data_IF_051655617589
#
_entry.id   IF_051655617589
#
_cell.length_a   1.000
_cell.length_b   1.000
_cell.length_c   1.000
_cell.angle_alpha   90.00
_cell.angle_beta   90.00
_cell.angle_gamma   90.00
#
_symmetry.space_group_name_H-M   'P 1'
#
loop_
_entity.id
_entity.type
_entity.pdbx_description
1 polymer ?
#
# COMPACT_ATOMS: atom_id res chain seq x y z
N UNK A 1 -15.56 22.99 2.49
CA UNK A 1 -15.57 24.16 1.83
C UNK A 1 -15.66 24.75 0.34
N UNK A 2 -14.86 24.38 -0.60
CA UNK A 2 -15.08 24.53 -1.84
C UNK A 2 -16.48 23.68 -2.53
N UNK A 3 -16.63 22.46 -1.54
CA UNK A 3 -18.16 21.45 -2.43
C UNK A 3 -18.98 21.90 -1.96
N UNK A 4 -19.38 22.53 -0.86
CA UNK A 4 -20.41 23.20 -0.26
C UNK A 4 -20.91 24.47 -0.43
N UNK A 5 -19.95 25.30 -1.71
CA UNK A 5 -20.60 26.36 -2.25
C UNK A 5 -20.77 25.62 -3.38
N UNK A 6 -19.87 25.25 -4.21
CA UNK A 6 -20.77 24.44 -4.90
C UNK A 6 -21.73 23.99 -5.03
N UNK A 7 -22.61 23.05 -4.35
CA UNK A 7 -23.30 22.75 -3.63
C UNK A 7 -24.93 24.08 -3.73
N UNK A 8 -24.60 24.64 -2.62
CA UNK A 8 -25.08 25.89 -2.20
C UNK A 8 -25.46 26.37 -3.90
N UNK A 9 -24.48 26.92 -4.62
CA UNK A 9 -24.54 27.59 -5.85
C UNK A 9 -25.50 26.79 -7.06
N UNK A 10 -25.38 25.57 -7.01
CA UNK A 10 -26.28 24.81 -8.18
C UNK A 10 -27.79 25.37 -8.74
N UNK A 11 -27.89 25.86 -9.76
CA UNK A 11 -28.96 25.51 -10.28
C UNK A 11 -30.42 24.96 -10.09
N UNK A 12 -31.56 25.31 -9.72
CA UNK A 12 -32.76 24.39 -9.32
C UNK A 12 -32.57 23.02 -10.49
N UNK A 13 -32.26 23.16 -11.83
CA UNK A 13 -33.13 22.30 -12.41
C UNK A 13 -31.63 21.56 -12.54
N UNK A 14 -30.74 21.63 -11.89
CA UNK A 14 -29.26 20.39 -12.17
C UNK A 14 -29.77 19.39 -10.98
N UNK A 15 -29.40 17.71 -11.77
CA UNK A 15 -29.69 16.55 -10.16
C UNK A 15 -28.38 16.54 -10.45
N UNK A 16 -28.43 16.15 -8.73
CA UNK A 16 -27.21 15.79 -8.21
C UNK A 16 -26.93 14.18 -8.11
N UNK A 17 -26.31 13.47 -7.87
CA UNK A 17 -25.97 12.03 -7.71
C UNK A 17 -24.75 12.57 -6.82
N UNK A 18 -24.31 11.84 -5.82
CA UNK A 18 -23.21 11.92 -4.46
C UNK A 18 -23.03 10.04 -4.53
N UNK A 19 -21.45 9.84 -4.67
CA UNK A 19 -21.03 9.07 -4.72
C UNK A 19 -19.69 8.58 -3.38
N UNK A 20 -20.12 8.07 -2.60
CA UNK A 20 -19.21 7.82 -1.67
C UNK A 20 -18.65 6.88 -0.64
N UNK A 21 -17.25 6.19 -0.58
CA UNK A 21 -17.41 5.53 0.51
C UNK A 21 -18.43 5.39 2.14
N UNK A 22 -18.50 4.40 2.75
CA UNK A 22 -18.97 4.30 3.53
C UNK A 22 -18.35 5.43 5.01
N UNK A 23 -19.67 6.03 5.62
CA UNK A 23 -19.27 6.55 6.15
C UNK A 23 -20.80 6.96 7.34
N UNK A 24 -20.50 7.04 8.72
CA UNK A 24 -21.78 7.00 9.62
C UNK A 24 -22.20 9.00 9.45
N UNK A 25 -22.57 9.81 8.85
CA UNK A 25 -23.00 10.86 8.90
C UNK A 25 -23.78 11.21 7.74
N UNK A 26 -23.88 10.02 6.82
CA UNK A 26 -24.47 10.11 5.23
C UNK A 26 -26.15 10.82 5.55
N UNK A 27 -26.49 10.33 6.13
CA UNK A 27 -27.89 10.70 6.69
C UNK A 27 -28.42 12.58 7.14
N UNK A 28 -27.20 13.15 8.04
CA UNK A 28 -27.50 14.59 8.48
C UNK A 28 -26.74 15.14 7.15
N UNK A 29 -25.67 14.30 6.55
CA UNK A 29 -25.31 15.13 5.34
C UNK A 29 -26.12 15.24 3.95
N UNK A 30 -27.20 13.92 3.89
CA UNK A 30 -28.33 14.56 2.88
C UNK A 30 -29.27 14.80 3.37
N UNK A 31 -29.76 15.21 4.23
CA UNK A 31 -31.02 15.86 5.34
C UNK A 31 -30.47 17.59 4.78
N UNK A 32 -29.16 17.75 5.27
CA UNK A 32 -28.67 19.04 5.09
C UNK A 32 -28.91 19.73 3.87
N UNK A 33 -28.27 18.84 2.24
CA UNK A 33 -28.30 18.89 1.04
C UNK A 33 -30.25 18.88 0.94
N UNK A 34 -30.91 18.01 0.99
CA UNK A 34 -32.33 18.30 1.20
C UNK A 34 -33.16 19.49 1.07
N UNK A 35 -32.88 19.82 2.75
CA UNK A 35 -33.39 20.89 3.27
C UNK A 35 -32.75 22.19 2.47
N UNK A 36 -31.35 22.66 2.00
CA UNK A 36 -30.77 23.55 1.44
C UNK A 36 -31.12 24.06 -0.22
N UNK A 37 -31.60 22.45 -0.85
CA UNK A 37 -32.16 22.65 -2.31
C UNK A 37 -33.34 22.35 -2.87
N UNK A 38 -34.14 21.84 -1.23
CA UNK A 38 -35.70 22.00 -1.53
C UNK A 38 -35.95 20.59 -2.46
N UNK A 39 -35.33 19.62 -2.31
CA UNK A 39 -35.54 18.77 -2.83
C UNK A 39 -34.75 17.33 -2.62
N UNK A 40 -35.78 16.32 -3.29
CA UNK A 40 -35.78 14.98 -2.32
C UNK A 40 -34.48 14.23 -2.34
N UNK A 41 -34.28 14.02 -1.59
CA UNK A 41 -32.63 13.17 -1.53
C UNK A 41 -33.15 11.45 -1.38
N UNK A 42 -32.14 10.32 -1.97
CA UNK A 42 -32.39 9.10 -2.02
C UNK A 42 -31.27 8.76 -1.48
N UNK A 43 -31.04 8.27 -0.17
CA UNK A 43 -29.84 7.55 0.56
C UNK A 43 -29.93 6.19 0.16
N UNK A 44 -28.84 5.60 -0.27
CA UNK A 44 -28.91 3.96 -0.51
C UNK A 44 -27.40 3.78 -0.22
N UNK A 45 -27.69 2.76 0.90
CA UNK A 45 -25.95 2.59 1.42
C UNK A 45 -26.10 1.10 1.52
N UNK A 46 -24.84 0.43 1.54
CA UNK A 46 -24.65 -0.97 1.65
C UNK A 46 -23.29 -0.83 2.61
N UNK A 47 -23.53 -1.63 4.00
CA UNK A 47 -22.35 -2.35 4.86
C UNK A 47 -21.55 -3.25 4.21
N UNK A 48 -21.55 -3.58 3.48
CA UNK A 48 -21.26 -5.04 3.10
C UNK A 48 -20.33 -4.93 1.23
N UNK A 49 -18.90 -5.23 1.78
CA UNK A 49 -18.11 -5.66 0.35
C UNK A 49 -18.78 -6.78 -0.61
N UNK A 50 -19.11 -5.96 -1.66
CA UNK A 50 -19.44 -7.70 -2.34
C UNK A 50 -18.19 -8.39 -3.02
N UNK A 51 -16.62 -7.94 -2.26
CA UNK A 51 -15.58 -9.09 -2.09
C UNK A 51 -15.41 -8.69 -1.00
N UNK A 52 -15.27 -10.02 0.42
CA UNK A 52 -14.56 -10.07 1.10
C UNK A 52 -13.40 -10.17 0.98
N UNK A 53 -12.95 -9.62 2.31
CA UNK A 53 -11.53 -9.32 2.51
C UNK A 53 -10.71 -10.34 3.68
N UNK A 54 -10.03 -10.81 3.79
CA UNK A 54 -9.09 -11.59 4.59
C UNK A 54 -7.85 -11.27 4.75
N UNK A 55 -7.68 -10.81 6.21
CA UNK A 55 -6.33 -9.83 6.73
C UNK A 55 -5.17 -11.06 7.07
N UNK A 56 -4.19 -10.81 6.73
CA UNK A 56 -2.65 -11.25 7.05
C UNK A 56 -1.90 -10.70 7.43
N UNK A 57 -1.08 -11.86 8.58
CA UNK A 57 0.04 -11.05 9.59
C UNK A 57 1.10 -11.90 8.82
N UNK A 58 2.37 -10.72 8.06
CA UNK A 58 3.48 -11.65 7.79
C UNK A 58 4.57 -12.29 8.68
N UNK A 59 4.93 -12.96 9.49
CA UNK A 59 5.69 -13.24 9.96
C UNK A 59 6.87 -14.22 10.11
N UNK A 60 7.84 -14.05 10.71
CA UNK A 60 8.92 -15.20 10.40
C UNK A 60 8.80 -16.07 8.63
N UNK A 61 8.60 -15.06 7.89
CA UNK A 61 8.80 -15.56 6.44
C UNK A 61 7.46 -16.67 6.15
N UNK A 62 5.97 -17.11 7.36
CA UNK A 62 4.77 -17.03 6.78
C UNK A 62 3.74 -16.31 6.69
N UNK A 63 2.59 -16.48 6.42
CA UNK A 63 1.22 -15.69 6.38
C UNK A 63 0.40 -16.18 7.29
N UNK A 64 -0.05 -15.62 8.35
CA UNK A 64 -0.81 -16.21 9.22
C UNK A 64 -2.14 -15.27 8.84
N UNK A 65 -3.26 -15.77 8.92
CA UNK A 65 -4.52 -15.32 8.92
C UNK A 65 -5.54 -14.84 9.99
N UNK A 66 -4.93 -13.44 10.44
CA UNK A 66 -5.88 -13.04 11.78
C UNK A 66 -7.53 -12.78 11.42
N UNK A 67 -7.34 -12.28 10.00
CA UNK A 67 -9.39 -12.03 10.21
C UNK A 67 -9.88 -12.71 8.76
N UNK A 68 -10.74 -12.98 8.90
CA UNK A 68 -11.75 -13.13 7.60
C UNK A 68 -12.99 -13.25 7.99
N UNK A 69 -13.56 -12.23 6.32
CA UNK A 69 -15.03 -11.81 6.62
C UNK A 69 -16.42 -12.80 7.29
N UNK A 70 -16.21 -13.53 7.20
CA UNK A 70 -17.19 -15.11 7.49
C UNK A 70 -17.21 -15.44 8.98
N UNK A 71 -16.03 -15.43 9.38
CA UNK A 71 -15.96 -16.17 10.90
C UNK A 71 -15.30 -14.69 11.98
N UNK A 72 -15.00 -13.83 11.44
CA UNK A 72 -14.28 -12.52 12.11
C UNK A 72 -13.02 -12.96 12.31
N UNK A 73 -12.65 -12.21 13.45
CA UNK A 73 -10.98 -12.05 14.30
C UNK A 73 -11.00 -13.85 14.76
N UNK A 74 -9.41 -14.60 14.19
CA UNK A 74 -9.26 -15.42 14.50
C UNK A 74 -8.63 -15.86 15.96
N UNK A 75 -8.66 -15.92 16.99
CA UNK A 75 -8.08 -16.11 18.46
C UNK A 75 -6.88 -16.71 18.42
N UNK A 76 -5.75 -16.44 18.48
CA UNK A 76 -4.52 -17.09 18.87
C UNK A 76 -3.57 -16.72 17.57
N UNK A 77 -4.25 -16.52 16.37
CA UNK A 77 -3.36 -16.43 15.35
C UNK A 77 -2.41 -14.92 15.07
N UNK A 78 -2.63 -13.97 16.43
CA UNK A 78 -1.80 -13.35 16.24
C UNK A 78 -0.70 -13.22 17.68
N UNK A 79 -0.84 -14.52 18.52
CA UNK A 79 0.12 -15.32 19.47
C UNK A 79 0.82 -16.00 18.43
N UNK A 80 0.39 -16.88 17.43
CA UNK A 80 1.28 -17.49 16.36
C UNK A 80 2.41 -17.04 15.91
N UNK A 81 1.83 -15.55 15.15
CA UNK A 81 2.89 -15.02 14.47
C UNK A 81 3.25 -14.59 15.12
N UNK A 82 3.47 -13.81 16.58
CA UNK A 82 4.39 -13.23 17.34
C UNK A 82 5.49 -13.56 17.75
N UNK A 83 5.34 -15.20 18.02
CA UNK A 83 6.04 -16.43 18.72
C UNK A 83 7.55 -16.71 17.44
N UNK A 84 6.78 -16.83 16.51
CA UNK A 84 7.83 -16.64 14.96
C UNK A 84 8.41 -15.56 14.67
N UNK A 85 8.36 -14.15 15.57
CA UNK A 85 9.08 -13.18 14.99
C UNK A 85 9.76 -12.82 16.64
N UNK A 86 9.42 -13.25 17.40
CA UNK A 86 10.11 -12.89 18.44
C UNK A 86 10.38 -14.64 19.32
N UNK A 87 11.01 -15.40 19.14
CA UNK A 87 11.31 -16.79 19.53
C UNK A 87 11.97 -16.80 20.79
N UNK A 88 11.50 -17.44 22.07
CA UNK A 88 11.84 -17.54 23.45
C UNK A 88 13.05 -17.35 23.01
N UNK A 89 14.02 -16.19 23.04
CA UNK A 89 15.74 -16.56 23.64
C UNK A 89 15.90 -17.69 24.74
N UNK A 90 16.71 -18.56 23.97
CA UNK A 90 17.42 -19.51 25.56
C UNK A 90 17.49 -19.21 26.20
N UNK A 91 17.07 -19.01 27.57
CA UNK A 91 17.48 -18.63 28.74
C UNK A 91 18.53 -19.24 28.89
N UNK A 92 19.64 -18.82 29.55
CA UNK A 92 20.84 -19.33 29.39
C UNK A 92 20.79 -20.34 30.97
N UNK A 93 20.98 -21.47 31.02
CA UNK A 93 20.87 -21.83 32.12
C UNK A 93 21.28 -21.77 33.31
N UNK A 94 20.56 -21.52 34.15
CA UNK A 94 21.06 -21.16 35.71
C UNK A 94 21.85 -21.76 36.54
N UNK A 95 23.31 -21.32 36.05
CA UNK A 95 24.66 -22.62 36.78
C UNK A 95 25.73 -21.75 36.83
N UNK A 96 26.11 -21.60 38.01
CA UNK A 96 27.09 -21.16 38.50
C UNK A 96 27.93 -19.80 38.54
N UNK A 97 27.50 -19.37 40.45
CA UNK A 97 28.46 -18.13 40.99
C UNK A 97 29.95 -17.94 40.25
N UNK A 98 30.42 -17.24 40.20
CA UNK A 98 32.03 -16.19 39.74
C UNK A 98 31.51 -14.90 39.39
N UNK A 99 32.51 -14.45 40.35
CA UNK A 99 32.17 -13.01 40.70
C UNK A 99 33.49 -12.39 39.27
N UNK A 100 33.26 -11.24 38.88
CA UNK A 100 34.16 -10.98 37.66
C UNK A 100 33.28 -9.60 37.01
N UNK A 101 33.66 -8.34 37.74
CA UNK A 101 33.05 -7.02 37.26
C UNK A 101 33.62 -7.07 35.61
N UNK A 102 32.73 -6.85 34.98
CA UNK A 102 32.34 -6.64 33.56
C UNK A 102 31.78 -5.68 32.64
N UNK A 103 32.03 -4.39 31.81
CA UNK A 103 31.38 -3.36 31.68
C UNK A 103 29.49 -3.67 31.22
N UNK A 104 28.86 -3.03 31.79
CA UNK A 104 27.52 -2.86 31.49
C UNK A 104 27.88 -2.00 30.07
N UNK A 105 27.86 -2.90 29.04
CA UNK A 105 27.46 -2.52 27.57
C UNK A 105 25.87 -2.48 27.47
N UNK A 106 25.69 -1.65 27.50
CA UNK A 106 24.20 -1.00 27.28
C UNK A 106 23.78 -1.01 25.60
N UNK A 107 23.32 -2.65 25.47
CA UNK A 107 22.92 -3.45 24.50
C UNK A 107 21.53 -2.17 23.77
N UNK A 108 22.41 -1.56 22.90
CA UNK A 108 21.36 -1.02 21.88
C UNK A 108 19.93 -1.32 22.08
N UNK A 109 19.07 -0.20 23.25
CA UNK A 109 17.61 -0.24 22.66
C UNK A 109 17.10 0.06 21.12
N UNK A 110 17.08 -1.20 21.06
CA UNK A 110 16.81 -1.97 19.27
C UNK A 110 15.22 -0.81 19.10
N UNK A 111 15.26 0.40 18.78
CA UNK A 111 14.70 1.60 18.10
C UNK A 111 13.33 0.88 16.87
N UNK A 112 12.52 0.83 18.29
CA UNK A 112 11.14 -0.09 18.35
C UNK A 112 9.89 1.01 17.92
N UNK A 113 10.76 2.26 17.35
CA UNK A 113 9.45 2.98 16.47
C UNK A 113 10.20 3.54 14.75
N UNK A 114 11.03 2.75 14.70
CA UNK A 114 10.94 3.13 13.30
C UNK A 114 10.55 1.66 12.45
N UNK A 115 9.66 1.72 11.40
CA UNK A 115 8.84 0.55 10.24
C UNK A 115 11.00 0.14 9.85
N UNK A 116 10.94 -0.63 9.87
CA UNK A 116 12.41 -1.14 8.72
C UNK A 116 11.62 -1.34 7.04
N UNK A 117 12.30 -0.87 6.03
CA UNK A 117 11.93 -1.15 5.36
C UNK A 117 11.90 -2.69 4.36
N UNK A 118 11.75 -3.67 5.69
CA UNK A 118 12.14 -5.18 5.16
C UNK A 118 13.42 -5.67 4.89
N UNK A 119 14.47 -6.23 5.25
CA UNK A 119 15.57 -6.85 3.99
C UNK A 119 14.92 -7.26 3.01
N UNK A 120 15.86 -6.84 2.29
CA UNK A 120 15.88 -7.84 0.67
C UNK A 120 15.13 -9.10 0.60
N UNK A 121 15.81 -9.87 1.29
CA UNK A 121 15.48 -11.65 1.59
C UNK A 121 14.04 -11.78 2.01
N UNK A 122 13.59 -10.71 2.54
CA UNK A 122 11.95 -10.90 3.12
C UNK A 122 11.28 -10.85 1.95
N UNK A 123 11.61 -9.48 1.60
CA UNK A 123 10.82 -8.85 0.47
C UNK A 123 10.74 -10.24 -0.47
N UNK A 124 11.66 -10.43 -0.85
CA UNK A 124 11.79 -11.48 -2.51
C UNK A 124 10.55 -12.88 -1.91
N UNK A 125 11.29 -13.73 -0.53
CA UNK A 125 10.20 -14.60 -0.03
C UNK A 125 8.66 -13.95 0.15
N UNK A 126 8.59 -12.60 0.27
CA UNK A 126 7.07 -12.61 0.13
C UNK A 126 6.27 -12.79 -0.94
N UNK A 127 7.05 -11.76 -1.74
CA UNK A 127 6.87 -11.84 -3.24
C UNK A 127 6.33 -13.05 -4.13
N UNK A 128 7.59 -13.90 -3.89
CA UNK A 128 7.31 -15.05 -4.66
C UNK A 128 6.05 -16.20 -3.83
N UNK A 129 6.46 -16.11 -2.48
CA UNK A 129 5.37 -17.02 -1.78
C UNK A 129 3.50 -16.24 -2.04
N UNK A 130 3.51 -14.55 -2.37
CA UNK A 130 2.18 -14.51 -3.55
C UNK A 130 2.00 -14.52 -4.84
N UNK A 131 3.11 -14.91 -5.20
CA UNK A 131 2.97 -15.24 -6.46
C UNK A 131 2.85 -16.86 -6.46
N UNK A 132 3.06 -17.45 -5.64
CA UNK A 132 2.55 -19.48 -5.81
C UNK A 132 1.75 -19.38 -5.57
N UNK A 133 0.83 -18.60 -4.47
CA UNK A 133 -0.37 -18.59 -4.25
C UNK A 133 -1.20 -17.80 -5.36
N UNK A 134 -0.76 -17.15 -6.49
CA UNK A 134 -1.53 -16.58 -7.09
C UNK A 134 -2.47 -15.55 -6.98
N UNK A 135 -1.59 -14.54 -5.86
CA UNK A 135 -2.20 -13.46 -5.31
C UNK A 135 -1.60 -12.34 -6.13
N UNK A 136 -0.81 -12.04 -6.81
CA UNK A 136 -0.64 -10.65 -7.73
C UNK A 136 -1.74 -10.77 -8.71
N UNK A 137 -1.57 -9.23 -8.78
CA UNK A 137 -0.89 -8.31 -8.37
C UNK A 137 -1.10 -7.70 -7.07
N UNK A 138 0.38 -7.18 -6.64
CA UNK A 138 -0.10 -6.70 -5.39
C UNK A 138 0.45 -5.18 -5.13
N UNK A 139 -0.48 -4.41 -4.05
CA UNK A 139 -0.29 -3.36 -3.84
C UNK A 139 1.15 -3.16 -2.77
N UNK A 140 1.90 -2.24 -2.44
CA UNK A 140 2.42 -2.06 -1.17
C UNK A 140 2.30 -0.62 -0.79
N UNK A 141 1.55 -0.63 0.22
CA UNK A 141 1.65 0.98 0.64
C UNK A 141 3.01 0.79 1.90
N UNK A 142 3.38 2.29 1.31
CA UNK A 142 4.64 2.83 2.30
C UNK A 142 4.24 4.23 2.16
N UNK A 143 4.61 5.13 3.59
CA UNK A 143 4.06 6.07 4.31
C UNK A 143 5.20 6.80 3.64
N UNK A 144 6.23 7.04 2.67
CA UNK A 144 7.08 7.77 2.55
C UNK A 144 7.57 7.72 1.12
N UNK A 145 7.90 8.55 0.30
CA UNK A 145 8.93 8.42 -1.02
C UNK A 145 9.93 7.86 -1.23
N UNK A 146 10.56 7.70 -0.11
CA UNK A 146 11.93 7.62 -0.37
C UNK A 146 11.72 5.66 -0.07
N UNK A 147 10.62 5.71 0.91
CA UNK A 147 10.76 3.81 1.38
C UNK A 147 9.99 3.29 0.53
N UNK A 148 9.12 3.78 -0.84
CA UNK A 148 8.82 3.00 -1.86
C UNK A 148 10.12 2.76 -2.37
N UNK A 149 10.85 3.93 -3.15
CA UNK A 149 12.25 4.04 -3.65
C UNK A 149 13.14 2.41 -3.40
N UNK A 150 13.29 2.90 -2.14
CA UNK A 150 14.23 2.00 -1.11
C UNK A 150 13.97 0.36 -1.26
N UNK A 151 12.82 0.38 -0.93
CA UNK A 151 11.90 -0.87 -0.95
C UNK A 151 11.86 -2.10 -2.21
N UNK A 152 11.28 -0.86 -3.10
CA UNK A 152 11.43 -1.40 -4.89
C UNK A 152 12.68 -2.05 -5.53
N UNK A 153 13.68 -1.46 -4.82
CA UNK A 153 14.93 -1.49 -4.85
C UNK A 153 15.89 -2.32 -4.81
N UNK A 154 15.06 -3.00 -3.25
CA UNK A 154 15.22 -4.00 -2.74
C UNK A 154 15.45 -5.82 -3.97
N UNK A 155 14.00 -5.18 -4.71
CA UNK A 155 13.68 -6.53 -5.37
C UNK A 155 14.18 -6.38 -6.86
N UNK A 156 15.30 -5.72 -6.92
CA UNK A 156 16.14 -5.99 -8.23
C UNK A 156 16.80 -7.31 -8.67
N UNK A 157 16.64 -8.01 -8.47
CA UNK A 157 17.08 -9.53 -8.59
C UNK A 157 15.55 -10.65 -9.17
N UNK A 158 14.72 -9.48 -8.94
CA UNK A 158 13.37 -10.30 -9.36
C UNK A 158 13.11 -9.95 -10.59
N UNK A 159 12.41 -11.05 -11.76
CA UNK A 159 11.74 -10.38 -12.81
C UNK A 159 10.58 -11.04 -12.92
N UNK A 160 9.30 -10.69 -13.09
CA UNK A 160 7.96 -10.73 -12.49
C UNK A 160 7.72 -10.93 -14.40
N UNK A 161 8.08 -10.37 -15.08
CA UNK A 161 7.41 -10.42 -16.14
C UNK A 161 8.12 -11.64 -17.19
N UNK A 162 7.18 -11.90 -18.00
CA UNK A 162 7.39 -13.36 -19.16
C UNK A 162 7.95 -12.44 -20.61
N UNK A 163 8.73 -12.86 -21.26
CA UNK A 163 9.38 -12.15 -22.52
C UNK A 163 8.46 -11.54 -23.35
N UNK A 164 6.95 -12.07 -23.37
CA UNK A 164 5.94 -11.56 -24.47
C UNK A 164 5.89 -10.25 -23.74
N UNK A 165 5.31 -10.21 -22.30
CA UNK A 165 4.80 -8.83 -21.26
C UNK A 165 6.19 -7.91 -21.55
N UNK A 166 7.27 -8.50 -21.39
CA UNK A 166 8.96 -7.40 -21.25
C UNK A 166 8.49 -6.79 -22.84
N UNK A 167 8.30 -7.41 -23.90
CA UNK A 167 8.36 -7.02 -24.92
C UNK A 167 6.95 -5.82 -24.77
N UNK A 168 6.38 -6.23 -24.77
CA UNK A 168 5.07 -5.07 -24.66
C UNK A 168 5.09 -4.03 -23.66
N UNK A 169 5.59 -4.21 -22.59
CA UNK A 169 6.19 -3.10 -21.71
C UNK A 169 7.24 -2.39 -22.43
N UNK A 170 8.15 -2.60 -22.91
CA UNK A 170 8.90 -2.03 -23.75
C UNK A 170 8.84 -1.05 -24.72
N UNK A 171 7.85 -1.55 -26.15
CA UNK A 171 6.93 -0.92 -26.75
C UNK A 171 5.82 0.07 -26.45
N UNK A 172 5.30 0.00 -25.36
CA UNK A 172 4.61 0.98 -24.56
C UNK A 172 5.73 2.09 -24.00
N UNK A 173 6.60 1.53 -23.21
CA UNK A 173 7.65 2.79 -22.58
C UNK A 173 8.51 3.25 -23.39
N UNK A 174 8.64 3.11 -24.71
CA UNK A 174 9.48 3.50 -25.99
C UNK A 174 8.35 4.40 -26.28
N UNK A 175 7.35 4.22 -27.22
CA UNK A 175 6.10 5.22 -27.42
C UNK A 175 6.04 6.61 -26.57
N UNK A 176 5.83 5.96 -24.97
CA UNK A 176 5.42 6.77 -24.54
C UNK A 176 6.37 8.20 -24.04
N UNK A 177 7.75 7.67 -23.43
CA UNK A 177 9.10 8.24 -23.19
C UNK A 177 9.63 8.91 -24.87
N UNK A 178 9.15 8.72 -26.07
CA UNK A 178 8.97 9.68 -27.25
C UNK A 178 8.42 10.65 -27.05
N UNK A 179 7.70 11.20 -26.69
CA UNK A 179 6.77 12.14 -25.87
C UNK A 179 7.94 13.53 -25.24
N UNK A 180 8.88 12.75 -24.46
CA UNK A 180 9.88 13.89 -23.88
C UNK A 180 10.75 14.36 -24.60
N UNK A 181 11.10 15.24 -24.11
CA UNK A 181 12.38 16.18 -25.22
C UNK A 181 13.77 15.89 -25.06
N UNK A 182 14.25 15.71 -26.07
CA UNK A 182 15.88 15.45 -25.36
C UNK A 182 16.33 14.96 -24.20
N UNK A 183 17.35 15.54 -23.61
CA UNK A 183 17.11 14.90 -21.79
C UNK A 183 16.80 15.02 -21.14
N UNK A 184 15.71 15.18 -21.28
CA UNK A 184 14.19 14.56 -20.31
C UNK A 184 14.29 13.25 -20.06
N UNK A 185 14.28 12.63 -21.37
CA UNK A 185 14.48 11.06 -21.82
C UNK A 185 15.78 10.43 -20.47
N UNK A 186 16.82 10.99 -20.85
CA UNK A 186 17.98 10.50 -20.00
C UNK A 186 17.80 10.57 -18.04
N UNK A 187 16.83 11.48 -17.69
CA UNK A 187 16.61 11.51 -16.37
C UNK A 187 16.76 10.22 -15.69
N UNK A 188 17.21 10.33 -14.51
CA UNK A 188 17.57 9.43 -13.44
C UNK A 188 16.25 8.56 -13.14
N UNK A 189 15.63 9.54 -13.35
CA UNK A 189 13.71 9.00 -12.81
C UNK A 189 13.52 8.18 -14.31
N UNK A 190 13.51 8.62 -15.06
CA UNK A 190 12.98 7.70 -16.49
C UNK A 190 13.42 6.29 -16.26
N UNK A 191 14.92 6.45 -16.84
CA UNK A 191 15.73 5.81 -16.57
C UNK A 191 14.98 4.64 -15.49
N UNK A 192 15.85 4.74 -14.04
CA UNK A 192 15.22 3.63 -13.25
C UNK A 192 13.84 3.09 -13.59
N UNK A 193 12.77 3.92 -13.63
CA UNK A 193 11.66 3.41 -13.96
C UNK A 193 11.45 2.29 -15.09
N UNK A 194 12.01 2.98 -16.17
CA UNK A 194 12.19 1.93 -17.35
C UNK A 194 12.21 0.74 -16.82
N UNK A 195 13.36 0.41 -16.69
CA UNK A 195 14.27 -1.07 -16.17
C UNK A 195 13.48 -1.27 -15.04
N UNK A 196 12.64 -0.56 -14.06
CA UNK A 196 11.89 -1.28 -12.86
C UNK A 196 10.43 -2.22 -13.40
N UNK A 197 9.83 -1.25 -14.59
CA UNK A 197 8.91 -1.56 -15.69
C UNK A 197 8.86 -2.72 -16.13
N UNK A 198 9.98 -3.06 -16.76
CA UNK A 198 9.84 -4.11 -17.68
C UNK A 198 10.09 -5.32 -16.73
N UNK A 199 10.26 -5.40 -15.46
CA UNK A 199 10.56 -6.63 -15.10
C UNK A 199 8.91 -6.48 -13.93
N UNK A 200 8.32 -6.05 -14.24
CA UNK A 200 6.60 -6.24 -13.79
C UNK A 200 6.90 -5.10 -12.32
N UNK A 201 7.78 -4.41 -11.87
CA UNK A 201 7.97 -3.83 -10.88
C UNK A 201 7.47 -2.18 -11.13
N UNK A 202 7.00 -1.57 -9.82
CA UNK A 202 6.65 -0.04 -10.40
C UNK A 202 6.71 0.59 -9.00
N UNK A 203 6.81 2.22 -8.65
CA UNK A 203 6.45 2.51 -7.65
C UNK A 203 5.92 3.63 -8.16
N UNK A 204 5.20 4.33 -7.01
CA UNK A 204 4.23 5.61 -7.46
C UNK A 204 4.15 6.25 -6.13
N UNK A 205 4.17 7.77 -6.43
CA UNK A 205 3.87 8.39 -5.41
C UNK A 205 4.12 10.26 -6.19
N UNK A 206 3.57 11.08 -5.47
CA UNK A 206 3.86 12.17 -6.09
C UNK A 206 5.07 12.62 -5.98
N UNK A 207 5.63 12.22 -6.09
CA UNK A 207 7.16 12.70 -6.17
C UNK A 207 7.79 12.51 -7.64
N UNK A 208 7.29 11.56 -8.37
CA UNK A 208 7.30 11.57 -9.68
C UNK A 208 6.88 11.96 -11.08
N UNK A 209 7.37 12.34 -12.27
CA UNK A 209 6.77 12.79 -12.77
C UNK A 209 5.46 12.50 -13.82
N UNK A 210 4.64 13.43 -14.05
CA UNK A 210 3.32 13.14 -14.26
C UNK A 210 3.27 11.53 -15.18
N UNK A 211 4.02 12.16 -16.76
CA UNK A 211 4.33 11.27 -17.82
C UNK A 211 4.46 9.41 -17.03
N UNK A 212 5.24 9.73 -15.94
CA UNK A 212 5.76 8.29 -15.10
C UNK A 212 4.83 8.07 -14.42
N UNK A 213 4.09 8.62 -13.85
CA UNK A 213 2.84 7.97 -12.92
C UNK A 213 1.76 7.35 -13.84
N UNK A 214 1.61 8.50 -15.03
CA UNK A 214 0.49 7.39 -15.75
C UNK A 214 1.23 6.61 -16.79
N UNK A 215 2.19 5.92 -16.90
CA UNK A 215 2.79 4.97 -17.53
C UNK A 215 2.84 3.27 -16.24
N UNK A 216 3.13 4.27 -15.42
CA UNK A 216 2.91 3.09 -13.92
C UNK A 216 1.42 2.47 -13.96
N UNK A 217 0.53 3.77 -13.64
CA UNK A 217 -1.32 3.70 -13.69
C UNK A 217 -1.52 2.47 -14.61
N UNK A 218 -1.18 2.80 -16.32
CA UNK A 218 -1.87 1.80 -17.03
C UNK A 218 -0.99 0.60 -17.37
N UNK A 219 0.09 0.68 -16.75
CA UNK A 219 0.70 -0.81 -17.17
C UNK A 219 0.30 -1.47 -15.63
N UNK A 220 -0.12 -1.30 -14.81
CA UNK A 220 -0.83 -1.81 -13.45
C UNK A 220 -2.16 -2.22 -13.85
N UNK A 221 -2.67 -1.39 -14.80
CA UNK A 221 -4.06 -1.23 -15.09
C UNK A 221 -4.34 -2.48 -16.25
N UNK A 222 -3.96 -2.73 -16.97
CA UNK A 222 -3.33 -3.49 -17.80
C UNK A 222 -2.81 -5.36 -17.67
N UNK A 223 -2.36 -4.95 -15.85
CA UNK A 223 -2.28 -6.56 -15.15
C UNK A 223 -0.58 -6.57 -15.58
N UNK A 224 0.40 -5.55 -16.13
CA UNK A 224 1.72 -5.80 -16.64
C UNK A 224 2.60 -5.41 -15.56
N UNK A 225 2.58 -4.56 -14.91
CA UNK A 225 3.15 -4.73 -13.10
C UNK A 225 2.54 -5.47 -12.00
N UNK A 226 2.84 -6.48 -11.55
CA UNK A 226 2.73 -7.00 -11.00
C UNK A 226 3.06 -6.66 -9.21
N UNK A 227 3.94 -5.62 -8.89
CA UNK A 227 4.39 -5.13 -7.39
C UNK A 227 4.21 -4.05 -7.94
N UNK A 228 3.25 -3.37 -7.12
CA UNK A 228 3.33 -1.46 -6.90
C UNK A 228 4.04 -0.98 -5.54
N UNK A 229 4.72 -0.60 -5.58
CA UNK A 229 5.47 0.31 -4.09
C UNK A 229 4.71 1.71 -3.88
N UNK A 230 3.83 1.84 -3.33
CA UNK A 230 3.30 3.69 -3.50
C UNK A 230 2.77 4.23 -2.42
N UNK A 231 2.44 5.08 -2.25
CA UNK A 231 2.15 6.07 -0.98
C UNK A 231 0.43 5.93 -1.09
N UNK A 232 -0.16 6.59 0.15
CA UNK A 232 -1.55 6.66 0.33
C UNK A 232 -2.48 6.94 -1.09
N UNK A 233 -1.90 8.15 -1.47
CA UNK A 233 -2.84 9.33 -2.51
C UNK A 233 -3.18 7.90 -3.94
N UNK A 234 -2.20 6.98 -4.18
CA UNK A 234 -2.62 5.89 -5.12
C UNK A 234 -4.19 5.18 -5.10
N UNK A 235 -4.53 5.28 -3.51
CA UNK A 235 -5.65 4.31 -2.98
C UNK A 235 -7.19 5.15 -3.17
N UNK A 236 -7.15 6.68 -3.85
CA UNK A 236 -7.84 7.82 -3.87
C UNK A 236 -8.44 7.48 -5.26
N UNK A 237 -7.11 7.36 -6.40
CA UNK A 237 -6.95 7.60 -7.31
C UNK A 237 -7.43 7.41 -8.42
N UNK A 238 -8.09 5.60 -8.60
CA UNK A 238 -7.74 4.55 -9.39
C UNK A 238 -8.52 3.14 -9.27
N UNK A 239 -9.17 2.65 -10.12
CA UNK A 239 -10.41 1.71 -10.18
C UNK A 239 -8.88 0.53 -10.67
N UNK A 240 -8.04 -0.30 -9.77
CA UNK A 240 -7.05 -0.49 -10.57
C UNK A 240 -6.97 -2.37 -9.95
N UNK A 241 -6.60 -3.13 -10.58
CA UNK A 241 -6.99 -5.04 -10.52
C UNK A 241 -5.51 -5.00 -9.77
N UNK A 242 -5.96 -4.59 -8.15
CA UNK A 242 -5.25 -5.31 -7.28
C UNK A 242 -5.61 -6.33 -6.11
N UNK A 243 -5.16 -7.86 -6.21
CA UNK A 243 -5.35 -8.86 -5.93
C UNK A 243 -5.19 -9.12 -4.24
N UNK A 244 -4.16 -8.01 -3.93
CA UNK A 244 -3.35 -8.34 -2.64
C UNK A 244 -2.85 -6.66 -2.10
N UNK A 245 -3.10 -6.58 -0.69
CA UNK A 245 -2.56 -4.96 -0.32
C UNK A 245 -1.75 -5.39 1.01
N UNK A 246 -0.58 -4.83 0.98
CA UNK A 246 0.63 -5.28 1.82
C UNK A 246 0.73 -3.76 2.38
N UNK A 247 0.85 -3.62 3.71
CA UNK A 247 1.01 -2.78 4.45
C UNK A 247 2.88 -2.68 4.75
N UNK A 248 3.60 -1.82 4.55
CA UNK A 248 4.83 -2.17 4.96
C UNK A 248 4.76 -1.78 6.91
N UNK A 249 4.18 -0.80 6.69
CA UNK A 249 3.93 -0.33 8.18
C UNK A 249 2.69 0.24 8.26
N UNK A 250 1.90 0.17 9.81
CA UNK A 250 1.00 1.11 10.26
C UNK A 250 0.49 2.53 10.80
N UNK A 251 1.48 2.88 10.87
CA UNK A 251 2.48 4.55 11.31
C UNK A 251 2.96 5.10 10.28
N UNK A 252 2.09 6.35 10.20
CA UNK A 252 2.33 7.61 9.27
C UNK A 252 2.88 8.82 9.95
N UNK A 253 3.21 9.95 9.30
CA UNK A 253 3.78 11.38 9.48
C UNK A 253 2.58 12.12 8.69
N UNK A 254 1.90 12.62 10.17
CA UNK A 254 0.79 13.63 9.54
C UNK A 254 0.65 15.09 9.55
N UNK A 255 2.47 15.41 9.34
CA UNK A 255 2.59 16.58 8.82
C UNK A 255 3.08 17.40 10.48
N UNK A 256 2.29 16.60 11.43
CA UNK A 256 2.68 16.99 12.88
C UNK A 256 3.20 16.18 13.88
N UNK A 257 3.07 14.64 13.66
CA UNK A 257 3.49 13.65 14.19
C UNK A 257 3.63 12.64 13.33
N UNK A 258 4.29 11.17 14.63
CA UNK A 258 3.65 10.24 13.71
C UNK A 258 2.82 9.38 14.70
N UNK A 259 1.89 8.77 13.91
CA UNK A 259 0.34 8.17 14.51
C UNK A 259 0.22 7.17 13.81
N UNK A 260 -0.54 6.14 14.48
CA UNK A 260 -1.07 5.61 13.93
C UNK A 260 -1.95 5.88 12.65
N UNK A 261 -2.48 4.29 11.55
CA UNK A 261 -3.03 4.79 10.77
C UNK A 261 -4.80 4.57 11.27
N UNK A 262 -5.55 5.62 10.75
CA UNK A 262 -6.74 5.81 11.16
C UNK A 262 -8.09 4.39 10.62
N UNK A 263 -8.67 4.47 11.29
CA UNK A 263 -9.61 3.30 10.55
C UNK A 263 -9.84 3.49 9.39
N UNK A 264 -10.55 4.89 8.68
CA UNK A 264 -10.43 5.17 7.05
C UNK A 264 -9.72 5.09 6.67
N UNK A 265 -8.22 5.83 6.92
CA UNK A 265 -7.12 5.06 6.40
C UNK A 265 -6.96 3.84 5.30
N UNK A 266 -7.29 2.76 6.56
CA UNK A 266 -6.93 1.61 6.91
C UNK A 266 -7.89 0.59 5.52
N UNK A 267 -9.28 1.16 5.83
CA UNK A 267 -10.17 0.86 4.70
C UNK A 267 -10.43 1.07 3.58
#
# INVERSE_FOLDING_TARGET
VVWEEVIIMLPEHIGMVFLSATTPNHLEFSDWIGRTKKKKIHVISTTKRPVPLQHFLYAGKELFKLYDATHGYLPGAYSAAKAKLFPPSDKPKAGSRGGGSAPVNSGSSRNMGRTSGGDQSDWTKLITSLKDKALLPVVVFAFSKRLCEESASKLSKLDLSSPSERSEIHLFLEASIQRLQGSDRELPQVLTMKEMLKRGIGVHHGGLLPIIKEMVEILFGRGLVKVLFSTETFAMGVNMPARTVVFNGIRKHDGKSFRDLLPGEYT
#
